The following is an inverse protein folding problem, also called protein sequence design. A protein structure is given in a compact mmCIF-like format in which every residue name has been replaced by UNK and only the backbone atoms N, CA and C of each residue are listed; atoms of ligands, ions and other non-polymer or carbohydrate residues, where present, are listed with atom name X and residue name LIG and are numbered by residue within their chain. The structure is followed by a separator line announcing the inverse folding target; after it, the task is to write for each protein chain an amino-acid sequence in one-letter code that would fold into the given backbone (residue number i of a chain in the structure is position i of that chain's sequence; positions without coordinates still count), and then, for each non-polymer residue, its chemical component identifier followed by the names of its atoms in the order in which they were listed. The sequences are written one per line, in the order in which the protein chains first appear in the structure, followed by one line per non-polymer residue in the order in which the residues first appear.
data_IF_787732302817
#
_entry.id   IF_787732302817
#
_cell.length_a   1.000
_cell.length_b   1.000
_cell.length_c   1.000
_cell.angle_alpha   90.00
_cell.angle_beta   90.00
_cell.angle_gamma   90.00
#
_symmetry.space_group_name_H-M   'P 1'
#
loop_
_entity.id
_entity.type
_entity.pdbx_description
1 polymer ?
#
# COMPACT_ATOMS: atom_id res chain seq x y z
N UNK A 1 14.13 5.67 -23.88
CA UNK A 1 12.59 4.99 -23.89
C UNK A 1 11.85 6.07 -23.41
N UNK A 2 11.14 7.32 -24.04
CA UNK A 2 10.39 8.21 -23.59
C UNK A 2 9.13 8.14 -22.89
N UNK A 3 8.97 7.30 -21.79
CA UNK A 3 7.76 6.62 -21.05
C UNK A 3 7.09 7.98 -21.37
N UNK A 4 5.96 7.99 -21.31
CA UNK A 4 4.68 9.08 -21.30
C UNK A 4 4.13 8.97 -19.90
N UNK A 5 5.19 10.25 -18.84
CA UNK A 5 4.67 10.47 -17.62
C UNK A 5 3.37 10.68 -17.14
N UNK A 6 2.59 10.59 -17.83
CA UNK A 6 1.13 10.96 -17.52
C UNK A 6 0.32 9.68 -17.30
N UNK A 7 0.66 8.46 -17.76
CA UNK A 7 0.49 7.03 -16.78
C UNK A 7 0.88 6.99 -15.20
N UNK A 8 2.22 6.75 -15.34
CA UNK A 8 2.95 6.92 -14.15
C UNK A 8 2.20 8.04 -12.89
N UNK A 9 1.73 9.58 -13.32
CA UNK A 9 1.13 10.09 -12.61
C UNK A 9 -0.15 9.58 -12.24
N UNK A 10 -0.64 9.33 -12.65
CA UNK A 10 -2.06 8.99 -12.82
C UNK A 10 -2.27 7.53 -11.94
N UNK A 11 -1.37 6.78 -11.73
CA UNK A 11 -1.63 5.60 -11.35
C UNK A 11 -0.64 5.91 -9.66
N UNK A 12 0.19 6.87 -9.55
CA UNK A 12 1.02 7.31 -8.02
C UNK A 12 -0.94 8.17 -7.45
N UNK A 13 -1.21 9.30 -8.07
CA UNK A 13 -2.45 10.10 -7.68
C UNK A 13 -3.77 8.77 -6.89
N UNK A 14 -3.94 7.45 -8.00
CA UNK A 14 -4.89 6.33 -7.13
C UNK A 14 -4.18 5.58 -6.25
N UNK A 15 -2.93 5.53 -6.29
CA UNK A 15 -2.18 4.95 -4.60
C UNK A 15 -2.51 5.59 -3.55
N UNK A 16 -2.26 7.06 -3.84
CA UNK A 16 -3.01 8.06 -2.67
C UNK A 16 -4.08 8.05 -2.33
N UNK A 17 -4.75 8.38 -3.19
CA UNK A 17 -6.68 7.62 -2.89
C UNK A 17 -7.05 6.75 -2.28
N UNK A 18 -6.06 5.38 -2.75
CA UNK A 18 -6.93 4.14 -2.12
C UNK A 18 -5.70 4.40 -0.46
N UNK A 19 -4.68 4.72 -0.65
CA UNK A 19 -3.96 5.06 0.52
C UNK A 19 -4.91 6.27 1.96
N UNK A 20 -5.73 6.56 1.51
CA UNK A 20 -6.69 7.56 2.13
C UNK A 20 -7.92 6.66 2.43
N UNK A 21 -8.34 5.57 1.58
CA UNK A 21 -8.89 5.09 1.82
C UNK A 21 -9.01 3.57 2.65
N UNK A 22 -7.61 2.73 2.54
CA UNK A 22 -7.84 1.57 3.85
C UNK A 22 -7.98 1.60 4.28
N UNK A 23 -7.56 2.62 5.43
CA UNK A 23 -7.52 2.25 7.11
C UNK A 23 -9.37 2.68 6.97
N UNK A 24 -10.09 3.36 6.24
CA UNK A 24 -11.12 3.27 6.42
C UNK A 24 -12.35 2.05 5.96
N UNK A 25 -11.78 1.17 5.37
CA UNK A 25 -12.23 -0.07 5.31
C UNK A 25 -12.59 -1.15 6.63
N UNK A 26 -13.65 -1.39 6.70
CA UNK A 26 -13.67 -2.13 7.93
C UNK A 26 -13.78 -3.45 7.53
N UNK A 27 -13.57 -4.41 8.36
CA UNK A 27 -12.97 -6.17 8.30
C UNK A 27 -14.42 -6.30 7.47
N UNK A 28 -13.83 -7.29 6.04
CA UNK A 28 -14.63 -7.24 5.20
C UNK A 28 -13.89 -9.04 4.25
N UNK A 29 -15.04 -9.56 3.58
CA UNK A 29 -13.97 -10.46 2.99
C UNK A 29 -13.94 -9.95 1.28
N UNK A 30 -14.03 -8.92 1.03
CA UNK A 30 -14.37 -8.55 -0.11
C UNK A 30 -12.90 -7.77 -0.76
N UNK A 31 -13.07 -6.74 -0.35
CA UNK A 31 -11.72 -5.35 -0.13
C UNK A 31 -10.85 -5.63 0.69
N UNK A 32 -9.40 -5.51 0.44
CA UNK A 32 -8.73 -4.81 1.89
C UNK A 32 -7.36 -5.75 1.57
N UNK A 33 -6.38 -5.68 2.88
CA UNK A 33 -5.58 -6.70 3.36
C UNK A 33 -5.53 -7.88 3.32
N UNK A 34 -5.81 -9.40 2.63
CA UNK A 34 -6.84 -9.94 3.12
C UNK A 34 -5.37 -11.04 3.35
N UNK A 35 -5.05 -11.63 4.55
CA UNK A 35 -4.62 -12.26 5.45
C UNK A 35 -5.65 -12.97 6.75
N UNK A 36 -5.30 -14.59 6.67
CA UNK A 36 -6.07 -15.28 7.41
C UNK A 36 -6.21 -15.04 8.59
N UNK A 37 -4.95 -14.05 9.26
CA UNK A 37 -5.12 -13.70 10.74
C UNK A 37 -5.66 -12.72 10.50
N UNK A 38 -5.86 -11.49 9.61
CA UNK A 38 -6.56 -9.94 9.51
C UNK A 38 -7.71 -10.33 9.55
N UNK A 39 -8.03 -11.10 9.05
CA UNK A 39 -9.91 -11.41 8.97
C UNK A 39 -10.10 -12.31 10.51
N UNK A 40 -9.77 -12.51 11.47
CA UNK A 40 -9.46 -12.99 12.36
C UNK A 40 -9.96 -11.90 13.48
N UNK A 41 -8.97 -11.06 13.39
CA UNK A 41 -8.78 -9.81 14.60
C UNK A 41 -9.11 -8.51 13.77
N UNK A 42 -10.21 -7.90 14.12
CA UNK A 42 -10.33 -6.43 13.85
C UNK A 42 -9.47 -5.26 13.88
N UNK A 43 -8.48 -5.89 14.90
CA UNK A 43 -7.55 -4.89 15.48
C UNK A 43 -6.28 -5.15 14.37
N UNK A 44 -5.98 -6.48 14.68
CA UNK A 44 -4.89 -7.03 13.19
C UNK A 44 -5.60 -6.33 11.76
N UNK A 45 -6.71 -6.43 11.62
CA UNK A 45 -7.35 -5.63 10.11
C UNK A 45 -6.90 -3.83 10.40
N UNK A 46 -7.48 -3.25 11.26
CA UNK A 46 -7.82 -2.27 11.41
C UNK A 46 -6.34 -1.53 11.49
N UNK A 47 -5.23 -2.09 12.13
CA UNK A 47 -3.37 -1.68 12.26
C UNK A 47 -2.94 -2.01 10.70
N UNK A 48 -3.47 -3.03 10.13
CA UNK A 48 -2.51 -3.29 8.67
C UNK A 48 -3.44 -2.54 8.23
N UNK A 49 -4.58 -1.88 7.75
CA UNK A 49 -4.83 -0.97 7.03
C UNK A 49 -4.74 0.25 6.98
N UNK A 50 -4.25 0.56 8.68
CA UNK A 50 -3.82 2.25 8.86
C UNK A 50 -1.83 2.29 8.09
N UNK A 51 -1.36 1.28 8.68
CA UNK A 51 -0.26 1.30 7.75
C UNK A 51 0.05 1.32 6.52
N UNK A 52 -0.87 -0.21 5.88
CA UNK A 52 -1.20 0.10 4.79
C UNK A 52 -1.46 1.15 3.58
N UNK A 53 -2.13 1.70 4.10
CA UNK A 53 -3.09 3.20 3.98
C UNK A 53 -1.77 4.28 4.18
N UNK A 54 -0.75 4.70 4.57
CA UNK A 54 0.62 5.19 5.39
C UNK A 54 1.53 4.67 3.87
N UNK A 55 1.80 3.56 3.75
CA UNK A 55 2.58 2.70 2.61
C UNK A 55 2.21 3.46 0.96
N UNK A 56 0.92 3.07 0.39
CA UNK A 56 0.12 3.85 -0.62
C UNK A 56 0.28 4.84 -0.69
N UNK A 57 0.10 5.76 0.32
CA UNK A 57 0.01 7.35 0.20
C UNK A 57 1.68 7.69 -0.25
N UNK A 58 3.13 7.35 0.49
CA UNK A 58 4.20 7.49 0.16
C UNK A 58 4.63 6.78 -1.32
N UNK A 59 3.98 5.66 -1.57
CA UNK A 59 4.66 5.36 -2.32
C UNK A 59 4.11 5.62 -3.45
N UNK A 60 2.63 5.78 -3.66
CA UNK A 60 2.07 6.84 -4.69
C UNK A 60 3.05 8.15 -5.15
N UNK A 61 3.77 8.74 -4.54
CA UNK A 61 4.22 9.83 -3.73
C UNK A 61 5.76 9.76 -4.66
N UNK A 62 6.26 9.04 -4.09
CA UNK A 62 7.88 8.08 -4.56
C UNK A 62 7.80 7.86 -6.35
N UNK A 63 6.78 7.17 -6.74
CA UNK A 63 6.07 7.00 -8.21
C UNK A 63 5.94 8.27 -8.57
N UNK A 64 5.39 9.29 -8.31
CA UNK A 64 5.10 10.46 -8.82
C UNK A 64 6.60 11.32 -9.27
N UNK A 65 7.18 10.94 -7.97
CA UNK A 65 8.63 12.09 -7.87
C UNK A 65 9.69 11.15 -8.77
N UNK A 66 9.84 9.89 -8.70
CA UNK A 66 10.47 8.72 -9.85
C UNK A 66 10.54 8.91 -11.39
N UNK A 67 9.43 9.44 -11.44
CA UNK A 67 8.91 9.47 -12.90
C UNK A 67 9.10 10.84 -13.51
N UNK A 68 8.77 11.59 -12.27
CA UNK A 68 9.25 13.42 -13.19
C UNK A 68 10.82 13.20 -12.54
N UNK A 69 11.42 12.76 -12.04
CA UNK A 69 13.17 12.65 -11.92
C UNK A 69 13.79 11.28 -13.39
N UNK A 70 12.64 11.00 -13.88
CA UNK A 70 13.41 10.01 -14.31
C UNK A 70 13.94 9.03 -14.22
N UNK A 71 13.86 8.28 -12.83
CA UNK A 71 14.20 7.10 -12.05
C UNK A 71 13.29 5.99 -12.28
N UNK A 72 13.28 5.72 -13.31
CA UNK A 72 12.31 4.37 -13.67
C UNK A 72 13.02 3.41 -12.81
N UNK A 73 14.09 2.87 -12.40
CA UNK A 73 14.84 2.00 -11.69
C UNK A 73 14.22 1.83 -10.00
N UNK A 74 12.93 2.68 -9.88
CA UNK A 74 12.65 3.10 -8.51
C UNK A 74 11.12 2.69 -8.75
N UNK A 75 10.14 2.36 -9.66
CA UNK A 75 8.92 2.09 -9.47
C UNK A 75 8.89 0.59 -9.13
N UNK A 76 9.88 -0.21 -9.72
CA UNK A 76 9.55 -1.36 -8.88
C UNK A 76 9.63 -2.10 -7.24
N UNK A 77 11.02 -1.62 -6.74
CA UNK A 77 11.15 -1.49 -5.42
C UNK A 77 10.23 -0.27 -4.54
N UNK A 78 9.51 0.23 -5.28
CA UNK A 78 8.41 0.95 -4.39
C UNK A 78 7.01 0.56 -4.48
N UNK A 79 6.67 -0.46 -5.54
CA UNK A 79 5.53 -1.38 -5.86
C UNK A 79 5.93 -2.43 -4.89
N UNK A 80 6.89 -3.41 -4.71
CA UNK A 80 7.27 -4.28 -3.96
C UNK A 80 7.65 -4.01 -2.82
N UNK A 81 8.07 -2.83 -1.93
CA UNK A 81 7.79 -2.14 -0.86
C UNK A 81 6.25 -1.81 -0.02
N UNK A 82 5.63 -1.39 -0.78
CA UNK A 82 4.30 -1.06 -0.69
C UNK A 82 3.27 -2.29 -0.28
N UNK A 83 3.00 -3.22 -0.91
CA UNK A 83 3.14 -4.33 -0.65
C UNK A 83 3.59 -5.11 0.09
N UNK A 84 4.09 -5.33 0.39
CA UNK A 84 5.42 -6.38 1.45
C UNK A 84 5.18 -5.78 2.90
N UNK A 85 5.23 -4.66 3.23
CA UNK A 85 5.72 -3.95 4.27
C UNK A 85 4.38 -4.31 5.40
N UNK A 86 2.92 -4.01 4.65
CA UNK A 86 1.82 -4.13 5.35
C UNK A 86 1.26 -5.67 5.65
N UNK A 87 2.09 -6.86 4.36
CA UNK A 87 2.28 -8.28 4.57
C UNK A 87 2.72 -8.79 6.05
N UNK A 88 3.70 -7.83 5.76
CA UNK A 88 4.65 -8.51 6.86
C UNK A 88 4.54 -7.65 8.89
N UNK A 89 4.13 -6.92 8.41
CA UNK A 89 3.68 -5.97 9.81
C UNK A 89 1.81 -7.01 10.43
N UNK A 90 1.48 -7.46 9.22
CA UNK A 90 -0.20 -8.05 9.84
C UNK A 90 0.65 -9.56 10.21
N UNK A 91 1.58 -10.45 9.48
CA UNK A 91 2.02 -11.42 10.52
C UNK A 91 2.95 -11.20 11.82
N UNK A 92 3.22 -10.34 11.81
CA UNK A 92 4.28 -9.63 12.96
C UNK A 92 3.02 -9.54 13.89
N UNK A 93 2.20 -8.59 13.86
CA UNK A 93 0.86 -8.67 14.52
C UNK A 93 0.41 -9.65 14.95
N UNK A 94 0.03 -11.23 14.48
CA UNK A 94 -0.46 -12.12 14.52
C UNK A 94 0.43 -12.92 15.49
N UNK A 95 1.70 -12.85 15.25
CA UNK A 95 2.76 -13.50 15.55
C UNK A 95 2.80 -12.90 17.28
N UNK A 96 1.95 -11.81 17.59
CA UNK A 96 1.93 -10.95 19.17
C UNK A 96 0.94 -11.27 19.95
N UNK A 97 0.17 -12.31 19.31
CA UNK A 97 -1.56 -12.53 19.39
C UNK A 97 -2.09 -11.53 19.57
N UNK A 98 -2.24 -10.51 18.28
CA UNK A 98 -2.98 -9.63 17.78
C UNK A 98 -3.75 -9.88 16.44
#
# INVERSE_FOLDING_TARGET
MFVNPFVPLLVGVLFIAMGNYLPKCRQNYTMGIKTPWALNSEENWARTHRLGGYCFILGGFLLMLGTLLNLWWLLFPVLLLTAIIPLVYSYLLFRKGI
#
